data_IF_054548922668
#
_entry.id   IF_054548922668
#
_cell.length_a   1.000
_cell.length_b   1.000
_cell.length_c   1.000
_cell.angle_alpha   90.00
_cell.angle_beta   90.00
_cell.angle_gamma   90.00
#
_symmetry.space_group_name_H-M   'P 1'
#
loop_
_entity.id
_entity.type
_entity.pdbx_description
1 polymer ?
#
# COMPACT_ATOMS: atom_id res chain seq x y z
N UNK A 1 -6.84 42.53 -7.72
CA UNK A 1 -8.05 42.16 -6.74
C UNK A 1 -8.20 40.56 -6.67
N UNK A 2 -7.93 40.37 -5.69
CA UNK A 2 -8.21 38.42 -5.61
C UNK A 2 -10.16 38.64 -5.99
N UNK A 3 -10.89 38.08 -7.12
CA UNK A 3 -12.24 37.57 -6.19
C UNK A 3 -12.38 37.05 -5.01
N UNK A 4 -13.51 37.43 -4.08
CA UNK A 4 -13.62 37.32 -3.17
C UNK A 4 -15.07 36.10 -3.36
N UNK A 5 -15.53 35.24 -3.11
CA UNK A 5 -16.49 34.76 -3.60
C UNK A 5 -17.51 34.56 -2.16
N UNK A 6 -18.45 34.20 -2.22
CA UNK A 6 -19.73 34.27 -1.17
C UNK A 6 -20.03 33.05 -0.99
N UNK A 7 -20.01 32.17 -0.08
CA UNK A 7 -20.77 30.47 0.18
C UNK A 7 -20.77 30.74 1.37
N UNK A 8 -21.94 30.00 1.87
CA UNK A 8 -22.70 29.49 3.20
C UNK A 8 -21.91 28.87 3.86
N UNK A 9 -21.90 28.94 5.33
CA UNK A 9 -21.30 27.98 6.12
C UNK A 9 -21.28 26.16 5.98
N UNK A 10 -22.72 25.79 5.69
CA UNK A 10 -23.41 24.72 5.30
C UNK A 10 -22.58 23.95 3.68
N UNK A 11 -22.55 25.03 3.61
CA UNK A 11 -22.43 24.16 1.34
C UNK A 11 -20.65 23.94 1.52
N UNK A 12 -20.09 24.99 2.59
CA UNK A 12 -18.70 24.79 2.67
C UNK A 12 -18.43 23.80 3.23
N UNK A 13 -18.97 23.78 4.06
CA UNK A 13 -18.67 22.47 5.33
C UNK A 13 -19.04 21.21 4.33
N UNK A 14 -20.43 20.97 3.63
CA UNK A 14 -20.75 19.96 3.13
C UNK A 14 -19.78 19.37 1.98
N UNK A 15 -19.23 20.06 0.98
CA UNK A 15 -18.17 20.16 0.25
C UNK A 15 -17.12 19.84 0.56
N UNK A 16 -16.15 20.15 1.95
CA UNK A 16 -14.82 20.12 2.02
C UNK A 16 -14.94 18.69 2.74
N UNK A 17 -15.88 18.47 3.99
CA UNK A 17 -16.55 17.20 4.70
C UNK A 17 -16.64 15.77 3.31
N UNK A 18 -17.60 15.69 2.48
CA UNK A 18 -17.74 15.05 1.44
C UNK A 18 -16.61 14.70 0.61
N UNK A 19 -15.30 15.86 0.40
CA UNK A 19 -14.20 15.63 -0.21
C UNK A 19 -13.11 14.64 -0.09
N UNK A 20 -13.18 14.88 1.37
CA UNK A 20 -12.35 14.45 2.40
C UNK A 20 -13.11 12.77 2.64
N UNK A 21 -14.19 12.82 3.20
CA UNK A 21 -14.94 11.38 3.66
C UNK A 21 -14.56 10.33 2.26
N UNK A 22 -14.70 10.71 0.92
CA UNK A 22 -14.45 9.81 -0.71
C UNK A 22 -12.78 9.81 -0.53
N UNK A 23 -12.39 11.12 -0.10
CA UNK A 23 -11.17 10.16 -0.55
C UNK A 23 -10.54 9.17 0.56
N UNK A 24 -10.69 9.70 1.84
CA UNK A 24 -10.48 8.58 3.08
C UNK A 24 -10.89 7.07 2.65
N UNK A 25 -11.97 6.98 2.12
CA UNK A 25 -12.81 5.84 1.98
C UNK A 25 -11.88 5.11 0.46
N UNK A 26 -11.99 5.88 -0.41
CA UNK A 26 -11.48 5.47 -1.64
C UNK A 26 -10.02 5.10 -2.11
N UNK A 27 -9.40 6.17 -1.20
CA UNK A 27 -8.15 6.64 -1.39
C UNK A 27 -7.22 6.06 -0.56
N UNK A 28 -7.33 5.56 0.39
CA UNK A 28 -6.22 5.65 1.66
C UNK A 28 -7.06 4.03 2.61
N UNK A 29 -8.35 4.19 3.31
CA UNK A 29 -8.51 3.29 4.49
C UNK A 29 -8.73 1.94 4.48
N UNK A 30 -9.47 1.37 2.71
CA UNK A 30 -10.15 0.07 2.62
C UNK A 30 -9.55 -0.20 1.66
N UNK A 31 -9.22 -1.71 1.39
CA UNK A 31 -8.59 -2.60 0.48
C UNK A 31 -9.74 -2.34 -0.61
N UNK A 32 -9.06 -2.36 -2.28
CA UNK A 32 -9.51 -3.18 -3.17
C UNK A 32 -9.86 -4.56 -3.01
N UNK A 33 -11.23 -4.86 -3.29
CA UNK A 33 -11.60 -6.13 -3.07
C UNK A 33 -10.76 -7.22 -3.98
N UNK A 34 -10.46 -6.94 -5.18
CA UNK A 34 -9.70 -7.54 -6.28
C UNK A 34 -8.27 -8.28 -5.97
N UNK A 35 -7.34 -7.29 -5.54
CA UNK A 35 -5.90 -7.70 -4.60
C UNK A 35 -5.89 -7.82 -3.25
N UNK A 36 -7.18 -7.19 -2.65
CA UNK A 36 -7.00 -7.05 -0.98
C UNK A 36 -6.09 -5.90 -0.52
N UNK A 37 -4.79 -5.02 -1.24
CA UNK A 37 -4.34 -4.25 -1.08
C UNK A 37 -4.99 -2.39 -1.35
N UNK A 38 -4.36 -1.82 0.23
CA UNK A 38 -4.40 -0.38 0.16
C UNK A 38 -3.66 0.02 -0.45
N UNK A 39 -3.98 1.40 -1.14
CA UNK A 39 -3.44 2.33 -1.98
C UNK A 39 -1.81 2.19 -1.89
N UNK A 40 -1.57 2.30 -0.68
CA UNK A 40 -0.06 2.81 0.06
C UNK A 40 0.80 1.31 0.15
N UNK A 41 -0.34 -0.08 0.20
CA UNK A 41 0.20 -1.22 -0.23
C UNK A 41 0.71 -1.46 -1.80
N UNK A 42 -0.26 -0.90 -2.32
CA UNK A 42 -0.11 -1.73 -3.64
C UNK A 42 0.84 -0.54 -4.61
N UNK A 43 1.07 0.73 -4.05
CA UNK A 43 2.23 1.36 -4.42
C UNK A 43 4.08 0.95 -3.94
N UNK A 44 3.92 0.34 -2.59
CA UNK A 44 5.06 0.02 -2.06
C UNK A 44 5.69 -1.41 -3.11
N UNK A 45 4.80 -2.37 -3.31
CA UNK A 45 4.74 -3.38 -3.71
C UNK A 45 5.47 -2.99 -5.23
N UNK A 46 4.61 -2.28 -5.96
CA UNK A 46 5.04 -2.18 -7.52
C UNK A 46 5.92 -1.46 -7.46
N UNK A 47 6.58 0.16 -6.89
CA UNK A 47 7.68 0.39 -6.36
C UNK A 47 9.04 -0.38 -6.49
N UNK A 48 8.50 -1.34 -5.51
CA UNK A 48 9.66 -2.27 -5.51
C UNK A 48 9.71 -3.39 -6.42
N UNK A 49 8.50 -3.77 -7.50
CA UNK A 49 8.67 -4.48 -8.97
C UNK A 49 9.69 -3.94 -10.08
N UNK A 50 9.18 -2.12 -9.38
CA UNK A 50 10.32 -1.26 -10.60
C UNK A 50 11.54 -0.91 -10.68
N UNK A 51 12.23 -0.98 -9.00
CA UNK A 51 13.24 -1.68 -8.46
C UNK A 51 14.02 -2.69 -8.61
N UNK A 52 13.43 -3.65 -9.62
CA UNK A 52 13.69 -5.04 -9.89
C UNK A 52 13.77 -5.85 -8.33
N UNK A 53 13.39 -5.60 -6.97
CA UNK A 53 13.58 -6.40 -5.78
C UNK A 53 13.03 -7.41 -6.03
N UNK A 54 12.72 -7.87 -6.93
CA UNK A 54 11.94 -9.41 -6.54
C UNK A 54 12.71 -10.67 -5.80
N UNK A 55 12.10 -11.89 -5.11
CA UNK A 55 12.93 -12.78 -4.92
C UNK A 55 13.70 -12.81 -5.04
N UNK A 56 15.27 -13.53 -4.63
CA UNK A 56 16.45 -13.59 -4.56
C UNK A 56 17.03 -12.99 -5.47
N UNK A 57 16.55 -11.26 -5.40
CA UNK A 57 17.45 -10.15 -5.30
C UNK A 57 18.58 -9.69 -4.20
N UNK A 58 19.36 -9.12 -4.29
CA UNK A 58 20.03 -8.32 -2.95
C UNK A 58 18.90 -7.49 -2.37
N UNK A 59 19.16 -7.42 -0.86
CA UNK A 59 17.90 -6.40 -0.14
C UNK A 59 18.56 -5.00 -0.40
N UNK A 60 17.62 -4.06 -0.63
CA UNK A 60 17.84 -2.77 -0.50
C UNK A 60 17.29 -1.87 0.65
N UNK A 61 18.27 -0.92 0.76
CA UNK A 61 18.07 -0.31 1.97
C UNK A 61 16.30 0.22 2.10
N UNK A 62 15.33 0.12 3.14
CA UNK A 62 14.37 0.70 3.05
C UNK A 62 13.67 2.45 3.17
N UNK A 63 14.88 3.18 3.31
CA UNK A 63 14.89 4.16 3.01
C UNK A 63 14.97 4.47 1.71
N UNK A 64 15.44 3.96 0.55
CA UNK A 64 15.80 4.15 -0.66
C UNK A 64 14.56 3.50 -1.36
N UNK A 65 13.71 2.51 -1.22
CA UNK A 65 12.13 2.11 -1.22
C UNK A 65 11.41 2.81 -0.75
N UNK A 66 11.27 3.76 -0.02
CA UNK A 66 10.14 4.64 0.52
C UNK A 66 10.34 6.13 0.11
N UNK A 67 11.57 6.46 -0.49
CA UNK A 67 11.87 6.99 -1.15
C UNK A 67 11.63 7.38 -2.27
N UNK A 68 11.43 6.03 -3.16
CA UNK A 68 11.11 6.14 -4.57
C UNK A 68 9.34 5.79 -4.66
N UNK A 69 9.09 4.95 -4.00
CA UNK A 69 7.36 5.22 -3.29
C UNK A 69 6.96 6.42 -3.11
N UNK A 70 7.48 7.49 -2.56
CA UNK A 70 7.08 8.67 -1.68
C UNK A 70 7.18 9.44 -3.46
N UNK A 71 7.92 9.88 -3.91
CA UNK A 71 8.99 10.67 -4.64
C UNK A 71 7.73 10.70 -6.32
N UNK A 72 7.62 9.12 -6.55
CA UNK A 72 6.81 8.72 -7.36
C UNK A 72 5.11 8.29 -7.26
N UNK A 73 4.93 7.41 -6.65
CA UNK A 73 3.29 7.24 -6.40
C UNK A 73 2.62 7.95 -5.20
N UNK A 74 2.93 8.21 -3.90
CA UNK A 74 2.09 8.42 -2.59
C UNK A 74 3.09 9.39 -2.07
N UNK A 75 1.62 10.70 -2.33
CA UNK A 75 2.55 11.78 -1.65
C UNK A 75 1.87 12.29 -0.28
N UNK A 76 2.42 11.36 0.46
CA UNK A 76 1.93 11.35 2.38
C UNK A 76 3.20 11.04 2.29
N UNK A 77 3.68 11.00 3.80
CA UNK A 77 5.05 11.24 4.80
C UNK A 77 5.60 9.68 4.57
N UNK A 78 6.94 9.76 4.63
CA UNK A 78 8.02 8.75 4.62
C UNK A 78 7.87 7.53 5.85
N UNK A 79 7.75 8.23 6.82
CA UNK A 79 6.93 7.40 7.95
C UNK A 79 5.79 6.69 8.21
N UNK A 80 4.94 7.03 7.34
CA UNK A 80 3.70 6.27 6.56
C UNK A 80 3.63 4.92 5.95
N UNK A 81 4.77 5.16 5.22
CA UNK A 81 5.13 4.14 3.63
C UNK A 81 5.68 3.52 4.91
N UNK A 82 6.66 3.81 5.25
CA UNK A 82 7.67 2.92 5.68
C UNK A 82 6.70 1.80 7.02
N UNK A 83 6.00 2.20 7.99
CA UNK A 83 5.41 1.27 8.49
C UNK A 83 4.37 0.59 8.10
N UNK A 84 3.91 0.94 6.61
CA UNK A 84 3.49 0.16 5.94
C UNK A 84 3.69 -0.88 5.41
N UNK A 85 5.22 -0.29 4.57
CA UNK A 85 6.45 -1.74 4.53
C UNK A 85 6.78 -2.68 5.78
N UNK A 86 7.13 -2.19 6.69
CA UNK A 86 7.43 -2.99 7.84
C UNK A 86 6.28 -3.86 8.32
N UNK A 87 4.77 -3.32 8.23
CA UNK A 87 3.71 -4.30 8.40
C UNK A 87 3.75 -5.35 7.50
N UNK A 88 3.76 -4.77 6.18
CA UNK A 88 3.95 -6.12 5.03
C UNK A 88 5.07 -7.33 5.23
N UNK A 89 6.00 -6.94 5.87
CA UNK A 89 7.10 -7.91 5.78
C UNK A 89 7.16 -8.57 7.86
N UNK A 90 6.38 -8.39 8.52
CA UNK A 90 6.27 -9.00 10.11
C UNK A 90 4.92 -10.10 9.48
N UNK A 91 5.48 -11.54 9.95
CA UNK A 91 5.01 -12.66 9.89
C UNK A 91 3.67 -12.64 10.81
N UNK A 92 3.76 -12.28 12.08
CA UNK A 92 2.89 -11.66 13.29
C UNK A 92 1.99 -11.12 13.09
N UNK A 93 1.79 -9.89 11.76
CA UNK A 93 1.18 -8.81 11.29
C UNK A 93 0.51 -9.55 10.17
N UNK A 94 1.05 -10.02 9.41
CA UNK A 94 0.09 -10.86 8.46
C UNK A 94 0.38 -12.21 8.15
N UNK A 95 -0.28 -13.10 7.89
CA UNK A 95 -0.23 -14.27 7.52
C UNK A 95 0.63 -14.98 6.83
N UNK A 96 0.72 -13.98 5.42
CA UNK A 96 1.76 -14.52 4.60
C UNK A 96 2.35 -13.08 3.98
N UNK A 97 3.26 -12.85 4.46
CA UNK A 97 4.51 -11.85 4.29
C UNK A 97 4.57 -11.64 2.97
N UNK A 98 4.20 -10.43 2.29
CA UNK A 98 4.64 -9.65 0.80
C UNK A 98 5.56 -9.23 0.83
N UNK A 99 6.50 -9.43 1.57
CA UNK A 99 8.11 -8.02 2.07
C UNK A 99 8.72 -9.10 2.59
N UNK A 100 10.21 -9.38 2.58
CA UNK A 100 11.19 -10.00 3.12
C UNK A 100 11.79 -8.56 3.31
N UNK A 101 12.14 -8.72 4.87
CA UNK A 101 12.63 -7.59 5.80
C UNK A 101 14.16 -8.39 6.06
N UNK A 102 15.43 -7.41 6.18
CA UNK A 102 16.85 -7.79 6.93
C UNK A 102 16.89 -6.83 7.49
N UNK A 103 17.12 -7.06 9.05
CA UNK A 103 17.49 -5.85 10.21
C UNK A 103 16.07 -6.53 11.53
N UNK A 104 15.87 -5.30 12.09
CA UNK A 104 15.08 -5.09 12.98
C UNK A 104 13.93 -4.75 12.29
N UNK A 105 12.49 -5.81 12.11
CA UNK A 105 11.15 -5.44 11.69
C UNK A 105 10.25 -4.89 12.87
N UNK A 106 10.38 -4.78 14.21
CA UNK A 106 9.72 -5.06 15.01
C UNK A 106 9.69 -6.38 15.62
N UNK A 107 8.84 -6.98 16.83
CA UNK A 107 8.59 -8.00 17.51
C UNK A 107 7.18 -7.97 17.59
N UNK A 108 6.63 -9.13 18.04
CA UNK A 108 5.41 -9.30 18.74
C UNK A 108 4.79 -8.68 20.24
N UNK A 109 5.92 -8.41 20.96
CA UNK A 109 6.26 -7.71 22.53
C UNK A 109 5.62 -6.29 22.43
N UNK A 110 5.69 -5.55 20.77
CA UNK A 110 5.84 -4.24 20.44
C UNK A 110 7.04 -3.15 20.26
N UNK A 111 8.09 -4.25 20.15
CA UNK A 111 9.02 -3.39 19.99
C UNK A 111 8.97 -2.87 18.48
N UNK A 112 8.72 -1.35 18.42
CA UNK A 112 9.47 -0.91 16.79
C UNK A 112 10.29 -1.62 16.19
N UNK A 113 10.19 -1.43 14.81
CA UNK A 113 11.06 -1.54 13.74
C UNK A 113 12.24 -0.61 14.04
N UNK A 114 13.52 -1.32 13.76
CA UNK A 114 14.48 -0.05 13.33
C UNK A 114 14.28 1.31 12.43
N UNK A 115 14.66 2.50 12.21
CA UNK A 115 14.41 2.89 11.56
C UNK A 115 15.07 2.76 10.22
N UNK A 116 14.45 3.19 9.41
CA UNK A 116 14.69 2.72 7.61
C UNK A 116 15.86 3.03 7.10
N UNK A 117 17.03 3.76 7.93
CA UNK A 117 18.53 4.22 7.55
C UNK A 117 19.09 2.47 7.56
N UNK A 118 18.80 1.62 8.86
CA UNK A 118 19.11 0.29 9.10
C UNK A 118 18.27 -0.93 8.74
N UNK A 119 17.23 -0.87 8.16
CA UNK A 119 16.34 -1.28 7.93
C UNK A 119 16.78 -1.96 5.91
N UNK A 120 16.64 -3.44 5.37
CA UNK A 120 16.65 -3.28 3.90
C UNK A 120 15.66 -4.38 3.92
N UNK A 121 15.05 -4.01 2.39
CA UNK A 121 14.02 -4.70 1.96
C UNK A 121 14.10 -5.36 0.67
N UNK A 122 13.27 -6.85 0.54
CA UNK A 122 12.79 -7.35 -1.32
C UNK A 122 11.44 -7.75 -0.93
N UNK A 123 11.45 -7.96 -2.19
CA UNK A 123 9.57 -8.68 -2.26
C UNK A 123 9.81 -10.28 -2.06
N UNK A 124 9.06 -10.74 -1.23
CA UNK A 124 8.87 -11.95 -0.83
C UNK A 124 8.43 -12.99 -2.08
N UNK A 125 8.78 -14.27 -2.40
CA UNK A 125 8.48 -15.03 -2.79
C UNK A 125 7.05 -15.27 -3.38
N UNK A 126 6.47 -15.22 -2.67
CA UNK A 126 4.59 -14.87 -2.51
C UNK A 126 3.94 -13.40 -3.49
N UNK A 127 4.69 -12.63 -3.48
CA UNK A 127 4.92 -11.43 -4.17
C UNK A 127 5.11 -11.37 -5.61
N UNK A 128 5.29 -12.36 -6.47
CA UNK A 128 5.49 -13.00 -7.77
C UNK A 128 4.00 -12.87 -8.59
N UNK A 129 3.13 -13.55 -7.82
CA UNK A 129 1.61 -13.58 -8.02
C UNK A 129 1.09 -12.54 -8.22
N UNK A 130 1.20 -11.43 -7.85
CA UNK A 130 1.08 -10.04 -7.87
C UNK A 130 1.15 -9.40 -9.34
N UNK A 131 2.02 -10.09 -10.06
CA UNK A 131 2.70 -9.61 -11.31
C UNK A 131 2.45 -10.18 -12.14
N UNK A 132 1.83 -11.27 -12.39
CA UNK A 132 1.21 -12.25 -13.43
C UNK A 132 0.51 -11.13 -14.81
N UNK A 133 0.84 -11.20 -15.95
CA UNK A 133 0.49 -10.49 -16.85
C UNK A 133 0.43 -8.60 -17.07
N UNK A 134 1.18 -8.18 -15.73
CA UNK A 134 1.51 -6.77 -15.48
C UNK A 134 1.87 -6.27 -16.77
N UNK A 135 2.86 -7.10 -17.36
CA UNK A 135 3.52 -6.41 -18.61
C UNK A 135 2.55 -6.74 -20.12
N UNK A 136 1.20 -7.32 -19.66
CA UNK A 136 0.49 -7.76 -21.05
C UNK A 136 -0.80 -6.99 -20.88
N UNK A 137 -1.01 -5.78 -20.18
CA UNK A 137 -2.09 -5.33 -20.39
C UNK A 137 -3.18 -5.74 -19.50
N UNK A 138 -2.57 -6.22 -18.50
CA UNK A 138 -3.82 -7.19 -17.34
C UNK A 138 -4.30 -6.29 -16.50
N UNK A 139 -3.70 -4.68 -16.04
CA UNK A 139 -4.76 -4.30 -15.96
C UNK A 139 -4.30 -2.73 -16.25
N UNK A 140 -6.26 -2.27 -16.02
CA UNK A 140 -5.77 -0.82 -15.93
C UNK A 140 -4.70 -0.25 -15.75
N UNK A 141 -3.76 1.03 -16.00
CA UNK A 141 -2.87 1.94 -15.34
C UNK A 141 -3.22 3.31 -15.76
N UNK A 142 -2.96 4.04 -14.85
CA UNK A 142 -3.77 5.60 -14.58
C UNK A 142 -2.13 6.31 -14.25
N UNK A 143 -2.34 7.76 -14.46
CA UNK A 143 -1.24 8.54 -14.22
C UNK A 143 -1.23 8.88 -12.70
N UNK A 144 -0.01 9.23 -12.03
CA UNK A 144 0.30 9.24 -11.06
C UNK A 144 -0.15 10.78 -10.10
N UNK A 145 0.07 11.34 -9.01
CA UNK A 145 -0.21 12.29 -8.41
C UNK A 145 0.24 13.60 -9.49
N UNK A 146 1.52 13.84 -10.13
CA UNK A 146 2.02 14.71 -10.58
C UNK A 146 1.98 14.55 -12.64
N UNK A 147 0.98 13.68 -12.94
CA UNK A 147 1.51 12.99 -14.14
C UNK A 147 2.80 12.29 -14.73
N UNK A 148 3.66 12.40 -14.06
CA UNK A 148 5.12 11.53 -14.25
C UNK A 148 5.57 10.46 -14.80
N UNK A 149 4.46 9.33 -14.17
CA UNK A 149 4.59 8.16 -13.97
C UNK A 149 3.23 7.07 -14.03
N UNK A 150 3.48 6.29 -14.08
CA UNK A 150 2.21 5.88 -14.80
C UNK A 150 2.22 4.55 -13.19
N UNK A 151 1.13 4.30 -12.36
CA UNK A 151 0.66 3.53 -11.35
C UNK A 151 -0.56 2.41 -11.85
N UNK A 152 -0.62 1.19 -11.25
CA UNK A 152 -1.35 0.12 -11.59
C UNK A 152 -2.80 0.45 -10.71
N UNK A 153 -4.23 0.74 -11.20
CA UNK A 153 -5.65 0.81 -10.46
C UNK A 153 -5.45 -0.36 -9.17
N UNK A 154 -5.25 -1.53 -9.73
CA UNK A 154 -5.17 -2.58 -9.01
C UNK A 154 -4.48 -3.38 -9.62
N UNK A 155 -3.40 -4.30 -8.73
CA UNK A 155 -2.17 -5.67 -9.02
C UNK A 155 -3.28 -6.78 -9.57
N UNK A 156 -3.00 -7.50 -11.05
CA UNK A 156 -3.78 -8.79 -11.70
C UNK A 156 -3.90 -10.07 -10.60
N UNK A 157 -3.24 -10.04 -9.51
CA UNK A 157 -2.81 -10.66 -8.72
C UNK A 157 -3.85 -12.07 -8.89
N UNK A 158 -3.11 -12.89 -8.95
CA UNK A 158 -3.76 -14.49 -8.75
C UNK A 158 -3.81 -15.22 -7.69
N UNK A 159 -3.60 -14.70 -6.62
CA UNK A 159 -4.24 -14.85 -5.09
C UNK A 159 -5.28 -13.95 -4.19
N UNK A 160 -6.20 -15.21 -4.00
CA UNK A 160 -6.89 -14.40 -2.98
C UNK A 160 -6.64 -13.57 -1.83
N UNK A 161 -6.09 -12.53 -2.13
CA UNK A 161 -5.04 -11.67 -0.99
C UNK A 161 -5.85 -11.16 0.10
N UNK A 162 -7.05 -10.40 -0.50
CA UNK A 162 -7.97 -10.14 0.78
C UNK A 162 -8.24 -10.72 1.53
N UNK A 163 -8.51 -12.16 1.72
CA UNK A 163 -8.78 -13.18 2.33
C UNK A 163 -7.40 -13.86 3.19
N UNK A 164 -6.35 -14.16 1.95
CA UNK A 164 -5.75 -14.85 2.48
C UNK A 164 -4.77 -13.88 4.09
N UNK A 165 -4.51 -12.58 3.79
CA UNK A 165 -4.20 -11.49 4.27
C UNK A 165 -4.58 -10.97 5.39
N UNK A 166 -6.07 -11.11 4.94
CA UNK A 166 -6.90 -9.65 5.58
C UNK A 166 -6.95 -8.31 5.14
N UNK A 167 -7.52 -8.08 6.03
CA UNK A 167 -7.42 -6.69 5.88
C UNK A 167 -8.37 -5.70 7.45
N UNK A 168 -7.49 -5.00 7.87
CA UNK A 168 -8.23 -3.94 8.58
C UNK A 168 -7.86 -2.53 8.21
N UNK A 169 -9.61 -1.16 8.23
CA UNK A 169 -9.12 -0.11 7.76
C UNK A 169 -10.56 0.38 8.69
N UNK A 170 -9.83 1.69 9.00
CA UNK A 170 -10.74 2.99 9.69
C UNK A 170 -11.14 3.77 8.85
N UNK A 171 -12.33 3.94 8.11
CA UNK A 171 -12.42 5.22 7.10
C UNK A 171 -13.92 5.99 7.69
N UNK A 172 -13.87 7.14 6.39
CA UNK A 172 -15.25 8.48 7.49
C UNK A 172 -16.53 7.13 7.31
N UNK A 173 -17.27 7.13 8.15
CA UNK A 173 -18.63 6.56 8.55
C UNK A 173 -18.58 4.96 8.49
N UNK A 174 -17.53 4.64 8.04
CA UNK A 174 -17.26 3.05 8.06
C UNK A 174 -16.10 2.47 8.41
N UNK A 175 -15.80 1.38 8.72
CA UNK A 175 -14.93 0.23 9.10
C UNK A 175 -15.01 -0.87 8.28
N UNK A 176 -13.66 -1.36 8.25
CA UNK A 176 -13.56 -3.03 7.54
C UNK A 176 -12.49 -3.32 8.56
N UNK A 177 -12.42 -4.82 8.79
CA UNK A 177 -11.86 -5.97 9.74
C UNK A 177 -12.32 -7.50 8.86
N UNK A 178 -11.55 -8.19 7.93
CA UNK A 178 -11.33 -8.97 7.49
C UNK A 178 -10.16 -9.76 7.95
N UNK A 179 -10.79 -11.16 9.08
CA UNK A 179 -9.74 -11.70 9.12
C UNK A 179 -8.89 -12.50 8.37
N UNK A 180 -7.49 -12.87 8.54
CA UNK A 180 -6.48 -13.58 7.82
C UNK A 180 -7.00 -15.67 7.65
N UNK A 181 -7.26 -16.06 5.93
CA UNK A 181 -7.17 -17.17 6.52
C UNK A 181 -6.22 -18.24 5.61
N UNK A 182 -6.49 -19.92 5.67
CA UNK A 182 -5.16 -20.19 5.14
C UNK A 182 -5.40 -20.70 3.38
N UNK A 183 -4.48 -20.23 2.97
CA UNK A 183 -4.33 -20.47 1.39
C UNK A 183 -5.05 -21.74 1.12
N UNK A 184 -5.15 -22.74 1.75
CA UNK A 184 -5.12 -24.21 1.45
C UNK A 184 -6.85 -24.53 1.30
N UNK A 185 -7.17 -23.53 2.06
CA UNK A 185 -8.74 -23.43 2.21
C UNK A 185 -9.45 -22.91 2.10
N UNK A 186 -8.52 -21.99 0.83
CA UNK A 186 -9.70 -20.48 -0.34
C UNK A 186 -9.66 -21.33 -1.48
N UNK A 187 -8.82 -22.54 -1.80
CA UNK A 187 -9.16 -23.08 -3.17
C UNK A 187 -10.44 -23.55 -3.51
#
# INVERSE_FOLDING_TARGET
MSKLFKTTIDDLLSERYLSYAISTIISRSLPDVRDGLKPVHRRIIYSMYQLKLMHGSPYKKCARIVGDVMGKFHPHGDQAIYDSLVRLAQDFSTRVPLIEGQGNFGNIDGDNAAAMRYTEARLSVIANYFFDGIEENAVDLKENYDGQNLEPVVLPTKLPNILLNGAAGIAVGMATNIPPHNIFELN
#
